data_IF_724858168582
#
_entry.id   IF_724858168582
#
_cell.length_a   1.000
_cell.length_b   1.000
_cell.length_c   1.000
_cell.angle_alpha   90.00
_cell.angle_beta   90.00
_cell.angle_gamma   90.00
#
_symmetry.space_group_name_H-M   'P 1'
#
loop_
_entity.id
_entity.type
_entity.pdbx_description
1 polymer ?
#
# COMPACT_ATOMS: atom_id res chain seq x y z
N UNK A 1 -3.37 9.61 -34.24
CA UNK A 1 -2.56 10.39 -33.73
C UNK A 1 -2.53 10.65 -32.06
N UNK A 2 -2.75 9.48 -31.37
CA UNK A 2 -2.96 8.95 -30.00
C UNK A 2 -1.94 9.51 -29.61
N UNK A 3 -3.10 11.08 -28.54
CA UNK A 3 -1.98 11.78 -27.52
C UNK A 3 -2.13 10.72 -26.61
N UNK A 4 -0.93 10.09 -26.20
CA UNK A 4 -0.46 9.83 -25.00
C UNK A 4 -0.41 10.87 -24.29
N UNK A 5 -0.90 10.90 -23.05
CA UNK A 5 -1.21 11.80 -21.61
C UNK A 5 -0.17 11.39 -21.02
N UNK A 6 1.05 11.53 -21.20
CA UNK A 6 1.97 11.37 -19.74
C UNK A 6 1.60 11.78 -18.62
N UNK A 7 0.92 10.46 -18.38
CA UNK A 7 0.76 10.77 -16.78
C UNK A 7 1.71 11.30 -15.69
N UNK A 8 1.55 12.86 -16.14
CA UNK A 8 2.84 13.37 -14.95
C UNK A 8 3.01 12.49 -13.61
N UNK A 9 4.27 11.84 -13.39
CA UNK A 9 4.73 11.12 -12.39
C UNK A 9 4.45 11.82 -10.94
N UNK A 10 3.77 11.40 -10.10
CA UNK A 10 2.78 12.66 -8.94
C UNK A 10 4.10 11.85 -7.92
N UNK A 11 4.71 13.08 -7.48
CA UNK A 11 5.26 12.62 -5.96
C UNK A 11 4.36 12.72 -4.95
N UNK A 12 5.04 12.24 -3.65
CA UNK A 12 4.65 12.50 -2.33
C UNK A 12 5.36 12.79 -1.56
N UNK A 13 5.36 13.77 -0.53
CA UNK A 13 6.20 13.98 0.33
C UNK A 13 6.36 13.23 1.92
N UNK A 14 7.12 12.50 2.35
CA UNK A 14 7.54 11.59 3.67
C UNK A 14 6.25 11.95 4.66
N UNK A 15 5.65 13.36 4.59
CA UNK A 15 4.61 13.58 5.36
C UNK A 15 2.89 12.62 4.69
N UNK A 16 2.81 12.87 3.58
CA UNK A 16 1.58 12.57 3.11
C UNK A 16 1.70 11.01 2.88
N UNK A 17 2.90 10.19 2.45
CA UNK A 17 3.28 9.07 2.54
C UNK A 17 2.98 8.34 3.77
N UNK A 18 3.41 8.79 5.22
CA UNK A 18 3.23 8.46 6.21
C UNK A 18 1.52 8.50 6.64
N UNK A 19 0.60 9.58 6.09
CA UNK A 19 -0.61 9.87 5.78
C UNK A 19 -1.10 8.50 5.45
N UNK A 20 -0.99 8.38 4.48
CA UNK A 20 -1.75 7.18 3.47
C UNK A 20 -1.50 5.71 3.55
N UNK A 21 -0.36 5.30 4.35
CA UNK A 21 0.37 4.30 5.01
C UNK A 21 -0.80 3.81 6.07
N UNK A 22 -0.74 4.88 7.10
CA UNK A 22 -1.12 4.85 8.08
C UNK A 22 -0.04 4.31 9.10
N UNK A 23 1.24 4.91 8.88
CA UNK A 23 2.19 4.34 9.44
C UNK A 23 3.29 5.91 10.07
N UNK A 24 3.90 5.41 11.00
CA UNK A 24 5.13 6.56 11.47
C UNK A 24 6.18 7.03 10.30
N UNK A 25 6.23 8.31 10.91
CA UNK A 25 7.73 8.64 9.47
C UNK A 25 9.17 7.82 10.23
N UNK A 26 9.12 7.46 11.58
CA UNK A 26 10.39 6.68 11.88
C UNK A 26 10.06 4.85 11.41
N UNK A 27 8.98 4.34 10.96
CA UNK A 27 8.34 3.19 10.34
C UNK A 27 8.90 3.19 8.64
N UNK A 28 8.42 4.60 8.39
CA UNK A 28 8.67 4.76 6.91
C UNK A 28 10.05 4.78 6.45
N UNK A 29 10.77 5.40 7.64
CA UNK A 29 12.12 5.59 7.58
C UNK A 29 13.17 4.15 7.19
N UNK A 30 12.24 3.33 7.99
CA UNK A 30 13.32 1.62 8.33
C UNK A 30 12.83 1.09 7.65
N UNK A 31 11.17 1.14 6.82
CA UNK A 31 11.06 0.41 5.21
C UNK A 31 11.60 1.06 4.66
N UNK A 32 12.46 2.50 3.94
CA UNK A 32 13.29 2.73 3.33
C UNK A 32 14.33 2.14 3.72
N UNK A 33 15.13 1.76 4.35
CA UNK A 33 16.35 1.02 4.93
C UNK A 33 16.77 0.10 4.44
N UNK A 34 15.65 -0.87 5.02
CA UNK A 34 15.32 -2.18 4.79
C UNK A 34 14.76 -2.25 3.30
N UNK A 35 14.64 -1.44 2.52
CA UNK A 35 13.99 -1.23 1.18
C UNK A 35 13.10 -2.11 0.23
N UNK A 36 12.36 -2.04 1.91
CA UNK A 36 10.80 -2.57 1.90
C UNK A 36 9.47 -2.06 1.86
N UNK A 37 9.07 -1.74 1.05
CA UNK A 37 8.12 -0.84 0.48
C UNK A 37 7.99 0.24 -0.90
N UNK A 38 7.07 1.58 -0.90
CA UNK A 38 6.87 2.47 -2.28
C UNK A 38 8.66 2.77 -2.55
N UNK A 39 8.56 3.06 -3.67
CA UNK A 39 9.96 3.21 -4.77
C UNK A 39 10.17 5.07 -3.80
N UNK A 40 11.04 4.92 -3.55
CA UNK A 40 11.34 6.73 -3.11
C UNK A 40 12.26 6.69 -4.01
N UNK A 41 12.53 8.43 -3.88
CA UNK A 41 13.99 9.06 -4.71
C UNK A 41 14.06 10.56 -3.87
N UNK A 42 15.42 11.13 -3.45
CA UNK A 42 15.66 12.15 -3.29
C UNK A 42 15.51 13.65 -4.55
N UNK A 43 14.75 14.45 -4.37
CA UNK A 43 14.53 15.66 -5.44
C UNK A 43 15.33 16.70 -4.41
N UNK A 44 15.75 17.73 -5.02
CA UNK A 44 16.03 18.77 -4.48
C UNK A 44 16.78 18.97 -2.94
N UNK A 45 17.35 17.50 -2.39
CA UNK A 45 17.30 17.17 -1.02
C UNK A 45 16.33 16.81 -0.15
N UNK A 46 15.30 16.68 -0.48
CA UNK A 46 14.07 16.10 -0.09
C UNK A 46 13.99 14.95 -0.78
N UNK A 47 12.92 13.94 0.27
CA UNK A 47 12.94 12.26 0.23
C UNK A 47 11.55 12.55 -0.41
N UNK A 48 11.17 12.19 -1.46
CA UNK A 48 9.66 11.71 -1.91
C UNK A 48 9.54 10.38 -2.51
N UNK A 49 8.41 10.11 -2.55
CA UNK A 49 7.75 8.95 -2.93
C UNK A 49 7.08 8.43 -4.05
N UNK A 50 7.18 7.70 -4.85
CA UNK A 50 6.63 7.65 -6.40
C UNK A 50 4.85 7.05 -5.75
N UNK A 51 3.86 8.36 -6.08
CA UNK A 51 2.52 8.30 -5.74
C UNK A 51 1.78 7.04 -6.30
N UNK A 52 1.84 6.80 -7.34
CA UNK A 52 1.90 4.86 -7.61
C UNK A 52 2.56 4.04 -7.16
N UNK A 53 3.20 3.72 -6.39
CA UNK A 53 3.96 2.63 -6.05
C UNK A 53 3.70 3.20 -4.05
N UNK A 54 2.75 3.88 -3.77
CA UNK A 54 2.70 4.22 -2.69
C UNK A 54 1.20 3.75 -2.71
N UNK A 55 0.58 4.20 -4.04
CA UNK A 55 -0.83 3.54 -4.32
C UNK A 55 -1.21 1.80 -4.03
N UNK A 56 -0.28 1.24 -4.80
CA UNK A 56 0.20 -0.11 -4.74
C UNK A 56 0.49 -0.77 -3.27
N UNK A 57 1.20 -0.06 -3.13
CA UNK A 57 1.73 -0.99 -1.52
C UNK A 57 0.32 -0.73 -0.65
N UNK A 58 0.20 0.18 -0.49
CA UNK A 58 -1.62 0.96 0.33
C UNK A 58 -2.68 -0.71 -0.01
N UNK A 59 -2.77 -0.91 -1.25
CA UNK A 59 -3.98 -1.96 -1.90
C UNK A 59 -3.40 -3.56 -1.51
N UNK A 60 -1.89 -3.55 -1.83
CA UNK A 60 -1.38 -4.40 -1.27
C UNK A 60 -1.71 -4.70 0.07
N UNK A 61 -1.46 -3.86 1.04
CA UNK A 61 -1.29 -4.36 2.16
C UNK A 61 -3.38 -4.37 2.95
N UNK A 62 -3.90 -3.75 2.24
CA UNK A 62 -4.92 -4.17 2.19
C UNK A 62 -6.17 -5.07 2.09
N UNK A 63 -5.32 -5.87 0.84
CA UNK A 63 -5.75 -7.41 0.38
C UNK A 63 -5.14 -8.34 1.36
N UNK A 64 -4.08 -8.11 2.05
CA UNK A 64 -3.21 -8.82 2.59
C UNK A 64 -4.42 -8.81 3.73
N UNK A 65 -4.83 -8.37 4.40
CA UNK A 65 -5.82 -7.71 5.57
C UNK A 65 -7.09 -8.61 5.60
N UNK A 66 -7.54 -7.99 4.33
CA UNK A 66 -8.62 -8.45 4.26
C UNK A 66 -8.83 -10.20 3.97
N UNK A 67 -8.01 -10.61 3.36
CA UNK A 67 -7.56 -12.33 3.69
C UNK A 67 -7.34 -12.95 4.83
N UNK A 68 -6.39 -12.09 5.67
CA UNK A 68 -6.00 -12.78 6.87
C UNK A 68 -7.38 -12.60 7.59
N UNK A 69 -8.19 -11.71 7.59
CA UNK A 69 -9.63 -11.58 8.21
C UNK A 69 -10.62 -12.42 8.61
N UNK A 70 -10.72 -13.52 6.48
CA UNK A 70 -11.67 -14.29 5.85
C UNK A 70 -10.63 -15.81 6.71
N UNK A 71 -9.83 -15.88 7.01
CA UNK A 71 -9.18 -17.41 7.02
C UNK A 71 -10.14 -17.96 8.17
N UNK A 72 -10.08 -17.02 9.43
CA UNK A 72 -11.38 -17.45 10.47
C UNK A 72 -12.82 -18.12 10.38
N UNK A 73 -13.26 -16.99 9.18
CA UNK A 73 -14.29 -17.82 8.56
C UNK A 73 -14.43 -18.82 7.89
N UNK A 74 -13.65 -19.28 7.37
CA UNK A 74 -13.41 -20.25 6.34
C UNK A 74 -13.26 -21.64 6.99
N UNK A 75 -12.87 -21.41 8.75
CA UNK A 75 -12.58 -22.57 9.77
C UNK A 75 -13.78 -22.92 9.95
N UNK A 76 -14.45 -21.88 10.40
CA UNK A 76 -15.73 -22.04 10.96
C UNK A 76 -16.86 -22.46 10.24
N UNK A 77 -16.74 -22.50 9.01
CA UNK A 77 -18.24 -22.64 7.99
C UNK A 77 -18.57 -23.48 8.10
N UNK A 78 -19.94 -24.07 9.00
CA UNK A 78 -20.74 -25.12 8.90
C UNK A 78 -21.64 -24.49 7.97
N UNK A 79 -21.72 -25.77 6.69
CA UNK A 79 -22.48 -25.86 5.91
C UNK A 79 -23.96 -25.86 6.93
N UNK A 80 -24.93 -24.86 6.32
CA UNK A 80 -26.49 -25.14 7.04
C UNK A 80 -27.04 -26.80 6.49
N UNK A 81 -26.84 -27.28 7.85
CA UNK A 81 -27.70 -28.70 7.79
C UNK A 81 -28.98 -28.54 7.32
N UNK A 82 -29.53 -28.45 6.51
CA UNK A 82 -31.39 -28.23 5.97
C UNK A 82 -31.11 -29.99 6.24
N UNK A 83 -32.11 -29.34 7.12
CA UNK A 83 -32.81 -30.73 7.85
C UNK A 83 -34.45 -31.30 7.16
N UNK A 84 -34.33 -31.98 6.14
CA UNK A 84 -35.35 -32.96 5.32
C UNK A 84 -36.87 -33.07 6.21
#
# INVERSE_FOLDING_TARGET
>A
MDTAQVKKQKYLSVDETAKQLSVSKAHLANMRSLKTGPKWMTKNGEIVYLADTVGLYVSKQKSISFWANLEPIKLNWKAPQIQK
#
